data_IF_626267864966
#
_entry.id   IF_626267864966
#
_cell.length_a   1.000
_cell.length_b   1.000
_cell.length_c   1.000
_cell.angle_alpha   90.00
_cell.angle_beta   90.00
_cell.angle_gamma   90.00
#
_symmetry.space_group_name_H-M   'P 1'
#
loop_
_entity.id
_entity.type
_entity.pdbx_description
1 polymer ?
#
# COMPACT_ATOMS: atom_id res chain seq x y z
N UNK A 1 -27.87 11.46 -9.10
CA UNK A 1 -27.06 13.26 -8.67
C UNK A 1 -26.00 12.54 -8.86
N UNK A 2 -25.28 13.20 -9.52
CA UNK A 2 -23.54 12.74 -9.80
C UNK A 2 -22.40 13.31 -9.06
N UNK A 3 -22.62 14.32 -8.54
CA UNK A 3 -21.47 14.62 -7.96
C UNK A 3 -21.31 14.60 -5.79
N UNK A 4 -21.48 13.01 -6.17
CA UNK A 4 -20.96 12.71 -5.04
C UNK A 4 -19.23 12.12 -4.92
N UNK A 5 -18.47 12.47 -3.77
CA UNK A 5 -17.67 11.86 -3.42
C UNK A 5 -17.18 10.31 -3.63
N UNK A 6 -16.76 9.39 -4.93
CA UNK A 6 -16.34 8.23 -5.35
C UNK A 6 -14.72 8.35 -5.09
N UNK A 7 -14.62 7.13 -4.55
CA UNK A 7 -13.24 6.30 -4.35
C UNK A 7 -13.08 5.64 -5.50
N UNK A 8 -11.85 5.51 -6.26
CA UNK A 8 -11.65 4.12 -7.25
C UNK A 8 -10.69 3.58 -6.72
N UNK A 9 -11.58 2.19 -6.17
CA UNK A 9 -10.68 0.93 -5.56
C UNK A 9 -9.66 0.23 -6.32
N UNK A 10 -9.82 0.55 -8.17
CA UNK A 10 -9.09 0.05 -8.90
C UNK A 10 -7.54 0.78 -8.82
N UNK A 11 -7.98 2.48 -8.95
CA UNK A 11 -6.42 3.28 -8.37
C UNK A 11 -5.78 3.04 -7.11
N UNK A 12 -6.45 2.78 -5.90
CA UNK A 12 -6.39 2.43 -4.92
C UNK A 12 -4.96 1.27 -4.51
N UNK A 13 -6.14 0.01 -5.05
CA UNK A 13 -5.32 -1.16 -6.08
C UNK A 13 -3.92 -1.07 -6.35
N UNK A 14 -3.72 -0.41 -7.61
CA UNK A 14 -2.87 -0.19 -8.61
C UNK A 14 -1.83 0.74 -7.62
N UNK A 15 -1.98 1.81 -7.29
CA UNK A 15 -1.11 2.70 -5.78
C UNK A 15 -0.64 1.40 -4.88
N UNK A 16 -1.04 1.00 -4.13
CA UNK A 16 -0.40 -0.29 -3.24
C UNK A 16 0.40 -1.50 -3.84
N UNK A 17 -0.03 -1.63 -4.99
CA UNK A 17 0.66 -2.82 -5.81
C UNK A 17 1.90 -1.88 -6.17
N UNK A 18 2.00 -1.12 -7.01
CA UNK A 18 3.24 0.16 -7.31
C UNK A 18 3.89 0.38 -6.40
N UNK A 19 3.41 0.46 -4.89
CA UNK A 19 4.80 0.29 -3.90
C UNK A 19 5.20 -0.39 -3.53
N UNK A 20 4.61 -1.89 -3.63
CA UNK A 20 4.86 -2.91 -3.26
C UNK A 20 6.50 -3.44 -4.21
N UNK A 21 6.08 -3.34 -5.57
CA UNK A 21 6.63 -3.44 -6.79
C UNK A 21 7.67 -2.49 -6.37
N UNK A 22 7.84 -1.10 -6.20
CA UNK A 22 9.09 -0.66 -5.72
C UNK A 22 9.90 -0.40 -4.31
N UNK A 23 9.39 -1.70 -3.33
CA UNK A 23 10.32 -1.87 -2.43
C UNK A 23 10.79 -3.26 -2.91
N UNK A 24 10.28 -4.13 -3.38
CA UNK A 24 10.68 -5.56 -3.59
C UNK A 24 11.98 -4.71 -4.29
N UNK A 25 11.94 -3.75 -5.89
CA UNK A 25 12.82 -3.65 -6.32
C UNK A 25 14.23 -2.94 -5.74
N UNK A 26 13.46 -2.38 -4.56
CA UNK A 26 14.94 -1.48 -3.70
C UNK A 26 15.18 -2.64 -2.68
N UNK A 27 14.76 -3.42 -2.30
CA UNK A 27 15.31 -4.93 -1.80
C UNK A 27 16.46 -6.12 -2.33
N UNK A 28 16.70 -5.34 -3.63
CA UNK A 28 17.42 -6.46 -4.55
C UNK A 28 18.62 -5.56 -4.93
N UNK A 29 18.97 -4.69 -4.58
CA UNK A 29 19.87 -3.40 -4.85
C UNK A 29 19.95 -2.68 -3.42
N UNK A 30 20.62 -3.11 -2.52
CA UNK A 30 21.19 -2.82 -1.24
C UNK A 30 22.07 -1.49 -1.31
N UNK A 31 22.57 -1.37 -0.45
CA UNK A 31 23.33 0.27 0.13
C UNK A 31 24.65 -0.70 0.46
N UNK A 32 24.57 -1.62 1.33
CA UNK A 32 25.46 -2.56 1.63
C UNK A 32 26.41 -3.42 0.20
N UNK A 33 25.81 -3.66 -0.60
CA UNK A 33 26.44 -4.00 -1.38
C UNK A 33 27.40 -2.63 -2.27
N UNK A 34 27.08 -1.83 -2.04
CA UNK A 34 28.34 -0.41 -2.20
C UNK A 34 29.23 -0.45 -1.43
N UNK A 35 29.68 -1.29 -0.40
CA UNK A 35 30.30 -0.90 1.09
C UNK A 35 31.47 -1.88 0.46
N UNK A 36 32.45 -0.92 0.39
CA UNK A 36 34.10 -1.87 -0.37
C UNK A 36 34.79 -1.71 1.14
N UNK A 37 35.47 -2.52 1.66
CA UNK A 37 36.91 -2.70 2.72
C UNK A 37 37.16 -1.31 3.02
N UNK A 38 37.87 -0.83 3.44
CA UNK A 38 38.59 0.76 3.82
C UNK A 38 39.78 0.56 3.49
N UNK A 39 40.25 -0.65 2.95
CA UNK A 39 41.70 -0.70 2.65
C UNK A 39 41.66 -0.10 1.13
N UNK A 40 40.51 -1.13 0.61
CA UNK A 40 40.51 -0.28 -0.44
C UNK A 40 40.29 1.08 -1.63
N UNK A 41 39.76 1.88 -0.27
CA UNK A 41 39.95 3.31 -1.38
C UNK A 41 40.81 3.84 -0.75
N UNK A 42 42.26 3.00 -0.90
CA UNK A 42 43.80 4.06 -0.56
C UNK A 42 43.82 5.14 -0.01
N UNK A 43 42.88 5.83 0.38
CA UNK A 43 42.86 6.89 1.53
C UNK A 43 41.43 7.27 2.78
N UNK A 44 41.89 7.27 3.72
CA UNK A 44 41.37 7.03 5.18
C UNK A 44 40.15 7.75 5.28
N UNK A 45 40.59 9.12 5.06
CA UNK A 45 39.28 10.11 4.74
C UNK A 45 38.19 9.69 3.87
N UNK A 46 38.53 9.65 2.51
CA UNK A 46 37.85 8.91 1.30
C UNK A 46 36.50 7.63 2.33
N UNK A 47 37.87 6.47 2.55
CA UNK A 47 36.98 5.55 3.10
C UNK A 47 36.09 5.86 4.43
N UNK A 48 36.53 6.53 5.15
CA UNK A 48 35.20 7.34 5.86
C UNK A 48 34.58 7.93 5.36
N UNK A 49 34.54 8.58 4.61
CA UNK A 49 33.23 9.71 4.02
C UNK A 49 32.15 8.43 3.22
N UNK A 50 32.74 7.77 2.23
CA UNK A 50 32.53 6.59 1.94
C UNK A 50 30.68 5.89 2.64
N UNK A 51 31.96 5.39 4.19
CA UNK A 51 30.65 4.76 5.28
C UNK A 51 29.82 5.36 6.21
N UNK A 52 30.29 6.66 5.98
CA UNK A 52 28.79 7.42 6.99
C UNK A 52 28.17 7.67 5.81
N UNK A 53 27.86 8.05 4.73
CA UNK A 53 27.17 7.79 2.98
C UNK A 53 26.63 6.51 3.65
N UNK A 54 26.91 5.52 3.24
CA UNK A 54 26.03 4.35 2.90
C UNK A 54 25.70 3.89 4.35
N UNK A 55 25.95 4.15 5.64
CA UNK A 55 25.38 3.99 6.47
C UNK A 55 24.21 4.96 6.72
N UNK A 56 24.12 6.20 6.59
CA UNK A 56 23.05 7.27 6.96
C UNK A 56 22.25 7.11 5.55
N UNK A 57 22.82 6.47 4.45
CA UNK A 57 22.02 6.45 3.17
C UNK A 57 21.00 4.82 3.58
N UNK A 58 21.43 3.91 3.83
CA UNK A 58 20.91 2.46 4.39
C UNK A 58 19.83 2.94 5.39
N UNK A 59 19.52 3.70 6.68
CA UNK A 59 19.45 4.13 7.34
C UNK A 59 17.95 4.74 6.93
N UNK A 60 18.27 5.74 5.95
CA UNK A 60 17.00 6.70 5.25
C UNK A 60 16.71 5.52 4.64
N UNK A 61 16.99 4.79 3.50
CA UNK A 61 16.01 3.90 2.45
C UNK A 61 15.42 3.27 3.39
N UNK A 62 16.00 2.09 4.59
CA UNK A 62 15.05 1.35 5.34
C UNK A 62 13.90 1.75 6.43
N UNK A 63 13.79 3.11 6.56
CA UNK A 63 12.81 3.93 6.89
C UNK A 63 11.66 4.03 6.10
N UNK A 64 12.29 4.74 4.88
CA UNK A 64 11.30 5.17 3.57
C UNK A 64 10.73 3.33 2.96
N UNK A 65 11.90 2.47 2.93
CA UNK A 65 10.97 1.11 3.05
C UNK A 65 9.62 0.77 3.88
N UNK A 66 9.95 0.93 5.11
CA UNK A 66 9.12 0.67 6.55
C UNK A 66 7.50 1.34 5.87
N UNK A 67 7.99 2.89 5.64
CA UNK A 67 6.86 3.93 5.67
C UNK A 67 5.99 3.64 4.29
N UNK A 68 6.45 3.00 3.12
CA UNK A 68 5.80 2.48 2.35
C UNK A 68 5.26 1.35 2.28
N UNK A 69 5.96 0.41 3.17
CA UNK A 69 4.70 -0.65 3.38
C UNK A 69 3.83 -0.41 4.70
N UNK A 70 3.81 0.49 5.13
CA UNK A 70 2.69 0.97 5.65
C UNK A 70 1.62 1.51 5.08
N UNK A 71 1.91 2.22 4.28
CA UNK A 71 0.90 2.78 3.15
C UNK A 71 0.69 2.30 2.35
N UNK A 72 1.56 1.24 1.56
CA UNK A 72 0.57 0.23 0.55
C UNK A 72 -0.23 -0.81 1.40
N UNK A 73 -0.43 -1.26 2.60
CA UNK A 73 -1.05 -2.25 4.10
C UNK A 73 -2.48 -1.00 4.09
N UNK A 74 -2.65 0.39 4.61
CA UNK A 74 -3.38 0.75 4.55
C UNK A 74 -4.45 1.19 2.94
N UNK A 75 -4.22 1.50 2.26
CA UNK A 75 -4.31 1.47 0.84
C UNK A 75 -5.19 0.27 0.54
N UNK A 76 -4.90 -0.55 0.62
CA UNK A 76 -5.06 -2.29 0.76
C UNK A 76 -6.42 -2.35 1.74
N UNK A 77 -6.43 -1.61 3.23
CA UNK A 77 -7.33 -2.14 4.18
C UNK A 77 -8.93 -1.06 3.92
N UNK A 78 -8.45 -0.08 2.88
CA UNK A 78 -9.22 1.69 2.25
C UNK A 78 -10.03 0.00 1.30
N UNK A 79 -9.60 -0.45 0.72
CA UNK A 79 -10.38 -1.20 -0.51
C UNK A 79 -11.18 -2.53 0.03
N UNK A 80 -10.78 -2.77 1.23
CA UNK A 80 -11.51 -3.86 2.18
C UNK A 80 -12.54 -3.32 2.80
N UNK A 81 -12.18 -2.06 3.10
CA UNK A 81 -13.42 -1.31 4.00
C UNK A 81 -15.01 -0.96 3.04
N UNK A 82 -14.35 -0.30 2.01
CA UNK A 82 -15.16 -0.34 0.90
C UNK A 82 -16.05 -1.17 -0.09
N UNK A 83 -15.22 -2.21 -0.28
CA UNK A 83 -16.22 -3.63 -0.21
C UNK A 83 -16.95 -4.23 0.13
N UNK A 84 -16.25 -4.38 1.72
CA UNK A 84 -17.41 -4.75 3.13
C UNK A 84 -18.46 -3.23 3.30
N UNK A 85 -18.64 -2.37 2.79
CA UNK A 85 -19.96 -1.70 2.19
C UNK A 85 -21.00 -1.89 1.81
N UNK A 86 -19.94 -2.23 0.21
CA UNK A 86 -20.73 -2.74 -0.66
C UNK A 86 -21.56 -3.46 -0.58
N UNK A 87 -20.72 -4.93 -0.39
CA UNK A 87 -21.50 -5.86 -0.04
C UNK A 87 -22.64 -6.11 1.27
N UNK A 88 -22.53 -5.15 1.94
CA UNK A 88 -23.87 -5.04 3.43
C UNK A 88 -24.76 -4.20 2.54
N UNK A 89 -24.98 -3.16 1.54
CA UNK A 89 -25.52 -2.26 0.89
C UNK A 89 -26.16 -3.34 -0.03
N UNK A 90 -25.43 -3.91 -0.86
CA UNK A 90 -26.28 -5.14 -1.45
C UNK A 90 -27.43 -5.88 -1.19
N UNK A 91 -26.82 -6.72 0.27
CA UNK A 91 -27.50 -7.83 0.64
C UNK A 91 -29.06 -7.12 1.49
N UNK A 92 -28.52 -5.80 2.04
CA UNK A 92 -29.80 -4.89 2.57
C UNK A 92 -30.95 -5.19 1.50
N UNK A 93 -30.19 -4.59 0.47
CA UNK A 93 -31.42 -3.94 -0.70
C UNK A 93 -31.93 -5.57 -1.28
N UNK A 94 -31.04 -6.17 -1.37
CA UNK A 94 -31.81 -7.52 -1.82
C UNK A 94 -32.90 -8.36 -0.79
N UNK A 95 -32.84 -8.02 0.63
CA UNK A 95 -33.35 -8.53 1.70
C UNK A 95 -34.85 -7.50 1.72
N UNK A 96 -34.48 -6.41 1.22
CA UNK A 96 -36.01 -5.46 1.31
C UNK A 96 -36.27 -5.68 -0.25
N UNK A 97 -35.92 -6.32 -1.28
CA UNK A 97 -36.83 -6.66 -2.16
C UNK A 97 -37.64 -8.08 -2.18
N UNK A 98 -36.73 -8.70 -1.68
CA UNK A 98 -37.39 -10.49 -1.31
C UNK A 98 -38.89 -10.00 -0.32
N UNK A 99 -38.46 -9.36 0.52
CA UNK A 99 -39.63 -9.32 1.23
C UNK A 99 -40.84 -8.49 1.06
N UNK A 100 -40.25 -7.48 0.09
CA UNK A 100 -41.70 -6.88 -0.88
C UNK A 100 -42.37 -7.55 -1.76
N UNK A 101 -41.73 -8.91 -1.88
CA UNK A 101 -42.42 -9.69 -2.71
C UNK A 101 -43.40 -10.63 -2.17
N UNK A 102 -43.41 -10.37 -0.75
CA UNK A 102 -44.08 -11.03 0.11
C UNK A 102 -45.77 -10.89 -0.58
N UNK A 103 -47.19 -12.06 -0.54
CA UNK A 103 -48.23 -11.62 -0.98
C UNK A 103 -48.79 -10.69 -0.29
N UNK A 104 -49.32 -9.83 -1.10
CA UNK A 104 -50.50 -8.55 -0.32
C UNK A 104 -51.12 -9.09 0.62
N UNK A 105 -50.98 -8.32 2.27
CA UNK A 105 -52.55 -9.37 2.61
C UNK A 105 -53.88 -8.72 2.93
N UNK A 106 -53.65 -7.90 1.52
CA UNK A 106 -54.90 -7.20 1.29
C UNK A 106 -55.41 -7.99 0.17
N UNK A 107 -55.36 -8.98 -0.35
CA UNK A 107 -55.80 -9.62 -1.67
C UNK A 107 -56.65 -10.93 -1.32
N UNK A 108 -57.52 -10.51 0.02
CA UNK A 108 -58.43 -11.60 0.44
C UNK A 108 -59.65 -10.83 0.42
#
# INVERSE_FOLDING_TARGET
MPDGFSVDLGALRKAASGISTTLDAMATKKVSDIDVPKGDFGHDELASAIVDFTDRWNIGVSHLASDGTEVSDRLNRCVKNYEAAEDHIQLTAEGMLRSSSGTDPGAS
#
